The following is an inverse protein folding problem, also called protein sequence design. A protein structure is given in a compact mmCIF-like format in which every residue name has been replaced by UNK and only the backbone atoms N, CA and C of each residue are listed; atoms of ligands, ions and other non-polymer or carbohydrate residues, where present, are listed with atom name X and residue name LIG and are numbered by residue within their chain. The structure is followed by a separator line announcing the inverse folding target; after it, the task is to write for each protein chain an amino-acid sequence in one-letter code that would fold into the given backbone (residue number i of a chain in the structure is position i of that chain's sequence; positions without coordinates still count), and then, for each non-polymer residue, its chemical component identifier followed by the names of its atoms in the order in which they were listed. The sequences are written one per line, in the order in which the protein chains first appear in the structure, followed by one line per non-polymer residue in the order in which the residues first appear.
data_IF_460605899525
#
_entry.id   IF_460605899525
#
_cell.length_a   1.000
_cell.length_b   1.000
_cell.length_c   1.000
_cell.angle_alpha   90.00
_cell.angle_beta   90.00
_cell.angle_gamma   90.00
#
_symmetry.space_group_name_H-M   'P 1'
#
loop_
_entity.id
_entity.type
_entity.pdbx_description
1 polymer ?
#
# COMPACT_ATOMS: atom_id res chain seq x y z
N UNK A 1 6.33 -4.90 -14.95
CA UNK A 1 5.93 -4.08 -13.63
C UNK A 1 4.43 -3.53 -13.51
N UNK A 2 3.82 -4.54 -13.02
CA UNK A 2 1.90 -3.56 -13.09
C UNK A 2 2.32 -3.60 -11.51
N UNK A 3 1.07 -2.45 -11.82
CA UNK A 3 0.40 -1.80 -10.13
C UNK A 3 -0.65 -1.80 -10.12
N UNK A 4 -1.32 -2.13 -8.97
CA UNK A 4 -2.93 -1.39 -9.07
C UNK A 4 -2.67 -0.40 -8.29
N UNK A 5 -3.70 0.91 -8.12
CA UNK A 5 -3.90 2.00 -7.23
C UNK A 5 -5.42 1.28 -7.24
N UNK A 6 -5.68 1.95 -5.48
CA UNK A 6 -7.46 1.34 -5.19
C UNK A 6 -7.54 2.41 -4.29
N UNK A 7 -8.56 3.21 -3.74
CA UNK A 7 -8.98 3.63 -3.03
C UNK A 7 -9.91 2.71 -2.12
N UNK A 8 -9.25 2.29 -1.01
CA UNK A 8 -10.25 0.61 -0.48
C UNK A 8 -11.21 1.13 0.25
N UNK A 9 -11.55 2.52 1.33
CA UNK A 9 -12.76 2.65 1.46
C UNK A 9 -12.79 1.49 2.66
N UNK A 10 -12.33 1.46 3.84
CA UNK A 10 -11.74 0.06 3.95
C UNK A 10 -11.25 -1.07 4.03
N UNK A 11 -10.08 -1.21 4.08
CA UNK A 11 -9.58 -2.60 3.68
C UNK A 11 -10.19 -3.87 3.99
N UNK A 12 -10.62 -4.04 5.15
CA UNK A 12 -11.45 -5.27 5.85
C UNK A 12 -12.93 -5.33 5.41
N UNK A 13 -13.52 -4.40 5.09
CA UNK A 13 -15.34 -4.51 4.16
C UNK A 13 -14.56 -5.24 2.65
N UNK A 14 -13.54 -4.67 1.86
CA UNK A 14 -13.84 -4.87 0.29
C UNK A 14 -12.01 -6.14 0.05
N UNK A 15 -11.61 -6.52 1.43
CA UNK A 15 -10.52 -7.29 0.69
C UNK A 15 -10.84 -8.80 0.36
N UNK A 16 -12.19 -9.45 0.45
CA UNK A 16 -12.46 -10.14 -0.30
C UNK A 16 -13.05 -9.57 -1.77
N UNK A 17 -13.44 -8.92 -2.10
CA UNK A 17 -13.26 -8.40 -3.73
C UNK A 17 -11.86 -8.33 -4.32
N UNK A 18 -10.80 -7.53 -3.28
CA UNK A 18 -9.80 -7.40 -4.03
C UNK A 18 -9.06 -8.78 -4.21
N UNK A 19 -9.10 -9.65 -2.73
CA UNK A 19 -8.68 -11.11 -3.39
C UNK A 19 -9.13 -11.84 -4.11
N UNK A 20 -10.18 -11.70 -4.61
CA UNK A 20 -11.06 -12.55 -6.16
C UNK A 20 -10.67 -11.47 -6.97
N UNK A 21 -10.07 -10.49 -7.34
CA UNK A 21 -9.87 -9.63 -8.57
C UNK A 21 -8.87 -9.76 -8.61
N UNK A 22 -7.59 -9.81 -7.54
CA UNK A 22 -6.20 -10.52 -8.04
C UNK A 22 -5.86 -12.16 -7.89
N UNK A 23 -6.98 -12.93 -8.11
CA UNK A 23 -5.96 -14.27 -7.53
C UNK A 23 -7.52 -15.23 -8.24
N UNK A 24 -8.48 -14.82 -8.85
CA UNK A 24 -9.47 -15.30 -9.85
C UNK A 24 -9.45 -14.73 -10.81
N UNK A 25 -9.06 -13.91 -11.13
CA UNK A 25 -8.60 -13.27 -12.73
C UNK A 25 -7.00 -13.32 -13.06
N UNK A 26 -6.62 -14.04 -12.36
CA UNK A 26 -4.81 -14.50 -13.03
C UNK A 26 -3.90 -13.64 -12.79
N UNK A 27 -4.88 -11.96 -12.49
CA UNK A 27 -3.90 -10.70 -12.64
C UNK A 27 -2.49 -10.95 -12.00
N UNK A 28 -1.60 -10.60 -12.73
CA UNK A 28 -0.41 -10.66 -12.07
C UNK A 28 -0.30 -9.10 -11.91
N UNK A 29 -0.56 -8.81 -10.55
CA UNK A 29 -0.23 -7.46 -9.76
C UNK A 29 0.98 -7.99 -8.84
N UNK A 30 1.99 -6.67 -9.45
CA UNK A 30 3.55 -6.77 -8.80
C UNK A 30 3.39 -5.47 -7.17
N UNK A 31 2.58 -4.37 -7.75
CA UNK A 31 2.31 -3.64 -6.66
C UNK A 31 1.06 -3.21 -6.12
N UNK A 32 0.17 -2.71 -5.09
CA UNK A 32 -0.97 -2.42 -4.97
C UNK A 32 -0.73 -1.52 -3.86
N UNK A 33 -1.16 0.00 -4.67
CA UNK A 33 -1.35 1.39 -4.01
C UNK A 33 -2.95 1.46 -3.15
N UNK A 34 -2.65 1.90 -2.08
CA UNK A 34 -3.88 1.79 -1.28
C UNK A 34 -4.15 3.23 -0.80
N UNK A 35 -5.22 4.10 -0.98
CA UNK A 35 -5.28 4.57 0.03
C UNK A 35 -6.67 4.75 0.95
N UNK A 36 -7.18 5.50 1.96
CA UNK A 36 -8.42 4.99 2.88
C UNK A 36 -8.63 3.67 3.10
N UNK A 37 -6.91 3.22 3.77
CA UNK A 37 -7.38 1.95 4.32
C UNK A 37 -7.81 1.56 5.76
N UNK A 38 -7.99 2.67 6.70
CA UNK A 38 -8.56 2.41 7.68
C UNK A 38 -7.89 1.26 8.31
N UNK A 39 -6.76 1.34 8.30
CA UNK A 39 -6.10 0.17 9.25
C UNK A 39 -5.96 0.44 10.79
N UNK A 40 -6.10 -0.36 11.63
CA UNK A 40 -5.90 -0.28 13.14
C UNK A 40 -4.50 -0.48 13.40
N UNK A 41 -3.53 0.79 13.78
CA UNK A 41 -2.06 0.53 14.55
C UNK A 41 -2.07 -0.50 15.29
N UNK A 42 -2.38 -1.51 15.64
CA UNK A 42 -2.25 -2.43 16.27
C UNK A 42 -2.34 -3.94 15.62
N UNK A 43 -3.26 -3.42 14.30
CA UNK A 43 -3.43 -5.13 14.03
C UNK A 43 -2.50 -4.88 12.58
N UNK A 44 -2.80 -6.42 12.50
CA UNK A 44 -1.84 -6.75 11.01
C UNK A 44 -2.73 -6.77 9.85
N UNK A 45 -2.62 -6.76 8.95
CA UNK A 45 -3.03 -6.66 7.78
C UNK A 45 -2.66 -7.15 7.25
N UNK A 46 -2.74 -8.54 6.27
CA UNK A 46 -1.67 -9.91 5.64
C UNK A 46 -2.68 -10.00 4.19
N UNK A 47 -1.61 -9.90 2.94
CA UNK A 47 -2.27 -10.45 1.59
C UNK A 47 -1.14 -11.22 1.46
N UNK A 48 -2.10 -12.95 0.89
CA UNK A 48 -1.03 -13.41 0.30
C UNK A 48 0.23 -13.17 -0.69
N UNK A 49 1.27 -13.40 -0.65
CA UNK A 49 2.49 -13.07 -1.63
C UNK A 49 2.64 -11.84 -1.40
N UNK A 50 2.15 -10.94 -0.63
CA UNK A 50 2.63 -9.46 -0.42
C UNK A 50 3.03 -8.79 0.91
N UNK A 51 4.02 -8.36 1.11
CA UNK A 51 4.87 -7.46 1.87
C UNK A 51 3.98 -6.48 1.74
N UNK A 52 3.44 -5.35 3.41
CA UNK A 52 3.07 -4.44 3.51
C UNK A 52 4.23 -3.36 4.32
N UNK A 53 3.73 -1.97 4.04
CA UNK A 53 4.27 -0.70 3.97
C UNK A 53 3.44 0.09 4.47
N UNK A 54 3.37 0.82 5.39
CA UNK A 54 1.79 1.39 5.79
C UNK A 54 1.89 2.81 6.69
N UNK A 55 1.61 3.52 6.59
CA UNK A 55 1.17 4.88 7.56
C UNK A 55 -0.48 4.67 8.16
N UNK A 56 -0.83 4.46 9.14
CA UNK A 56 -1.75 4.78 9.91
C UNK A 56 -2.73 5.96 10.17
N UNK A 57 -3.52 6.18 10.35
CA UNK A 57 -4.35 7.84 10.92
C UNK A 57 -4.38 7.39 12.39
N UNK A 58 -4.77 7.69 13.33
CA UNK A 58 -4.84 7.40 14.35
C UNK A 58 -6.23 7.26 15.17
N UNK A 59 -7.26 8.07 14.53
CA UNK A 59 -8.73 7.75 14.43
C UNK A 59 -9.17 6.33 13.47
N UNK A 60 -8.36 5.88 13.16
CA UNK A 60 -8.55 4.74 12.11
C UNK A 60 -9.39 5.00 11.42
N UNK A 61 -9.89 6.17 10.56
CA UNK A 61 -10.20 6.91 9.12
C UNK A 61 -9.51 7.53 8.37
N UNK A 62 -8.90 6.83 7.52
CA UNK A 62 -7.83 7.15 6.56
C UNK A 62 -7.06 6.45 6.35
N UNK A 63 -5.56 6.50 6.67
CA UNK A 63 -4.65 5.77 6.28
C UNK A 63 -3.67 4.96 4.70
N UNK A 64 -2.60 5.12 4.34
CA UNK A 64 -2.14 4.74 3.35
C UNK A 64 -1.37 3.45 3.71
N UNK A 65 -1.64 2.85 2.46
CA UNK A 65 -0.51 1.22 2.54
C UNK A 65 0.05 1.19 0.65
N UNK A 66 1.10 0.35 1.06
CA UNK A 66 1.67 -0.40 -0.74
C UNK A 66 1.92 -1.78 -0.22
N UNK A 67 1.14 -2.56 -0.93
CA UNK A 67 1.60 -4.12 -0.79
C UNK A 67 2.63 -4.31 -2.12
N UNK A 68 3.54 -4.94 -1.53
CA UNK A 68 4.37 -5.55 -2.45
C UNK A 68 4.55 -6.63 -2.84
N UNK A 69 4.77 -7.18 -3.69
CA UNK A 69 4.73 -8.76 -3.92
C UNK A 69 5.93 -9.66 -3.42
N UNK A 70 6.15 -10.25 -2.56
CA UNK A 70 7.15 -10.83 -1.83
C UNK A 70 8.55 -10.91 -2.42
N UNK A 71 8.55 -11.30 -3.79
CA UNK A 71 9.91 -11.53 -4.64
C UNK A 71 10.31 -10.27 -4.66
N UNK A 72 9.68 -9.19 -4.76
CA UNK A 72 10.38 -8.02 -5.20
C UNK A 72 10.97 -7.17 -3.74
N UNK A 73 12.01 -6.81 -4.15
CA UNK A 73 13.04 -6.30 -3.20
C UNK A 73 12.85 -4.98 -3.18
N UNK A 74 12.82 -4.15 -1.99
CA UNK A 74 12.09 -2.91 -1.59
C UNK A 74 12.61 -2.04 -0.62
N UNK A 75 12.82 -0.80 -0.42
CA UNK A 75 13.68 -0.29 0.98
C UNK A 75 12.12 0.95 0.96
N UNK A 76 11.99 0.89 2.64
CA UNK A 76 11.27 2.17 2.46
C UNK A 76 11.61 3.38 3.31
N UNK A 77 11.55 4.18 3.09
CA UNK A 77 12.09 5.72 3.28
C UNK A 77 10.65 6.67 3.87
N UNK A 78 10.98 7.46 4.37
CA UNK A 78 10.06 8.47 4.77
C UNK A 78 10.22 9.31 3.98
N UNK A 79 9.36 10.30 3.29
CA UNK A 79 8.99 11.40 2.91
C UNK A 79 8.86 13.11 3.80
N UNK A 80 9.59 13.66 3.55
CA UNK A 80 9.46 14.99 4.56
C UNK A 80 8.37 15.65 3.24
N UNK A 81 6.70 15.72 3.82
CA UNK A 81 6.01 16.46 3.05
C UNK A 81 5.39 18.24 3.69
N UNK A 82 6.72 18.13 4.29
CA UNK A 82 6.33 20.21 4.41
C UNK A 82 5.43 20.03 5.36
N UNK A 83 4.61 21.65 5.17
CA UNK A 83 3.46 21.61 6.17
C UNK A 83 2.12 20.99 5.91
N UNK A 84 2.37 19.75 5.47
CA UNK A 84 1.09 19.02 5.31
C UNK A 84 1.00 18.05 6.76
N UNK A 85 -0.38 18.87 7.42
CA UNK A 85 -0.66 18.15 8.14
C UNK A 85 -0.52 16.26 8.18
N UNK A 86 0.09 15.81 9.12
CA UNK A 86 0.19 14.45 9.22
C UNK A 86 -1.25 13.30 10.09
N UNK A 87 -1.95 14.47 10.36
CA UNK A 87 -3.37 13.24 11.12
C UNK A 87 -4.16 13.41 9.77
N UNK A 88 -4.46 14.64 8.90
CA UNK A 88 -5.19 14.90 7.70
C UNK A 88 -4.75 13.62 6.81
N UNK A 89 -3.71 13.46 6.11
CA UNK A 89 -2.96 12.36 5.04
C UNK A 89 -1.50 12.22 5.20
N UNK A 90 -2.12 10.74 5.18
CA UNK A 90 -1.00 9.62 5.08
C UNK A 90 -0.39 8.89 4.08
N UNK A 91 1.13 9.40 4.32
CA UNK A 91 1.92 9.03 3.14
C UNK A 91 3.20 7.97 3.70
N UNK A 92 3.05 7.03 2.50
CA UNK A 92 3.84 6.08 2.77
C UNK A 92 4.92 5.80 1.08
N UNK A 93 6.04 5.67 0.74
CA UNK A 93 6.78 5.49 0.21
C UNK A 93 8.19 4.28 0.15
N UNK A 94 8.09 3.90 -1.03
CA UNK A 94 9.27 2.63 -1.72
C UNK A 94 9.92 3.26 -2.51
N UNK A 95 11.46 2.69 -2.50
CA UNK A 95 12.17 2.24 -3.65
C UNK A 95 12.39 1.17 -3.94
N UNK A 96 12.30 1.11 -5.12
CA UNK A 96 12.63 -0.65 -5.82
C UNK A 96 13.48 -0.38 -6.69
N UNK A 97 14.30 -1.39 -7.32
CA UNK A 97 14.63 -1.77 -8.20
C UNK A 97 14.17 -2.78 -9.42
N UNK A 98 13.99 -2.63 -10.65
CA UNK A 98 13.05 -3.13 -11.09
C UNK A 98 13.90 -2.65 -12.81
N UNK A 99 14.15 -3.64 -13.50
CA UNK A 99 14.67 -3.78 -15.05
C UNK A 99 15.98 -3.01 -15.29
N UNK A 100 17.05 -2.92 -14.14
CA UNK A 100 17.97 -1.85 -14.19
C UNK A 100 17.64 -0.62 -13.94
N UNK A 101 16.39 -0.46 -13.20
CA UNK A 101 15.97 1.04 -13.20
C UNK A 101 15.43 0.84 -11.78
N UNK A 102 16.02 2.42 -11.27
CA UNK A 102 15.30 3.07 -9.79
C UNK A 102 14.11 3.52 -9.71
N UNK A 103 12.91 2.98 -9.32
CA UNK A 103 11.67 3.40 -9.17
C UNK A 103 11.34 4.14 -7.55
N UNK A 104 10.73 5.39 -7.66
CA UNK A 104 10.51 5.87 -6.23
C UNK A 104 8.75 5.80 -6.41
N UNK A 105 7.87 5.01 -5.43
CA UNK A 105 6.40 4.25 -5.81
C UNK A 105 5.71 5.63 -4.53
N UNK A 106 4.87 6.22 -4.66
CA UNK A 106 4.64 6.80 -2.72
C UNK A 106 3.20 7.17 -3.58
N UNK A 107 2.86 6.13 -1.81
CA UNK A 107 1.11 6.70 -1.81
C UNK A 107 0.40 7.46 -0.96
N UNK A 108 -0.67 8.08 -1.11
CA UNK A 108 -1.22 9.51 -0.03
C UNK A 108 -2.36 8.57 -0.07
#
# INVERSE_FOLDING_TARGET
MNILQWNARSFMANKESLEIFLFNNEKDVDLIILSETWFNKHRNYNLKNFNCVRKDRMDNRGGSAIFIRTNILSKFFNIDIGSVDKDICQICAIEINYNKRKYYIVSI
#
